data_IF_891763504002
#
_entry.id   IF_891763504002
#
_cell.length_a   1.000
_cell.length_b   1.000
_cell.length_c   1.000
_cell.angle_alpha   90.00
_cell.angle_beta   90.00
_cell.angle_gamma   90.00
#
_symmetry.space_group_name_H-M   'P 1'
#
loop_
_entity.id
_entity.type
_entity.pdbx_description
1 polymer ?
#
# COMPACT_ATOMS: atom_id res chain seq x y z
N UNK A 1 -5.16 -79.85 15.18
CA UNK A 1 -6.46 -78.66 15.15
C UNK A 1 -5.78 -77.49 15.10
N UNK A 2 -6.13 -76.45 14.42
CA UNK A 2 -5.77 -75.30 14.42
C UNK A 2 -4.43 -74.59 14.50
N UNK A 3 -4.21 -73.47 13.56
CA UNK A 3 -4.27 -72.79 12.84
C UNK A 3 -2.95 -72.09 11.95
N UNK A 4 -2.68 -72.64 10.79
CA UNK A 4 -1.84 -72.02 10.10
C UNK A 4 -2.31 -70.88 9.00
N UNK A 5 -3.70 -70.37 9.21
CA UNK A 5 -4.12 -69.28 8.24
C UNK A 5 -4.24 -67.83 8.51
N UNK A 6 -3.21 -67.74 9.92
CA UNK A 6 -3.29 -66.66 10.73
C UNK A 6 -2.00 -65.74 9.97
N UNK A 7 -1.06 -65.93 9.35
CA UNK A 7 0.35 -65.73 8.73
C UNK A 7 -0.16 -65.33 7.30
N UNK A 8 -0.58 -66.09 6.40
CA UNK A 8 -1.62 -65.71 5.36
C UNK A 8 -1.95 -64.74 4.82
N UNK A 9 -2.85 -64.10 5.80
CA UNK A 9 -3.89 -62.92 6.23
C UNK A 9 -3.05 -61.29 6.37
N UNK A 10 -2.08 -61.94 6.72
CA UNK A 10 -1.34 -60.43 6.95
C UNK A 10 -0.36 -59.96 5.71
N UNK A 11 0.33 -61.02 5.25
CA UNK A 11 1.01 -60.76 4.25
C UNK A 11 0.05 -60.54 2.63
N UNK A 12 -1.14 -60.52 2.47
CA UNK A 12 -2.44 -60.32 1.70
C UNK A 12 -2.54 -59.07 1.76
N UNK A 13 -3.26 -58.61 2.88
CA UNK A 13 -3.03 -57.28 3.36
C UNK A 13 -2.11 -56.47 3.35
N UNK A 14 -0.99 -56.35 3.58
CA UNK A 14 0.49 -55.82 3.23
C UNK A 14 0.43 -55.55 1.69
N UNK A 15 -0.05 -56.26 0.82
CA UNK A 15 0.27 -56.43 -0.41
C UNK A 15 -1.32 -55.85 -1.55
N UNK A 16 -2.34 -55.66 -0.28
CA UNK A 16 -3.08 -54.53 -0.92
C UNK A 16 -3.51 -53.30 0.13
N UNK A 17 -2.42 -52.61 0.51
CA UNK A 17 -2.68 -51.66 0.55
C UNK A 17 -1.77 -50.55 -0.36
N UNK A 18 -1.01 -51.35 -1.17
CA UNK A 18 -0.18 -50.75 -1.93
C UNK A 18 -0.94 -50.15 -3.45
N UNK A 19 -2.07 -49.98 -3.59
CA UNK A 19 -3.01 -49.36 -4.71
C UNK A 19 -4.00 -49.19 -4.69
N UNK A 20 -3.88 -47.99 -4.04
CA UNK A 20 -4.62 -46.58 -3.95
C UNK A 20 -4.26 -45.70 -3.18
N UNK A 21 -3.08 -44.94 -3.52
CA UNK A 21 -3.11 -43.66 -3.52
C UNK A 21 -3.30 -42.74 -4.24
N UNK A 22 -4.79 -42.08 -4.91
CA UNK A 22 -4.63 -41.69 -5.90
C UNK A 22 -3.46 -40.60 -5.70
N UNK A 23 -2.51 -40.60 -6.45
CA UNK A 23 -1.49 -39.56 -6.74
C UNK A 23 -2.68 -38.64 -6.99
N UNK A 24 -2.22 -37.88 -7.00
CA UNK A 24 -3.30 -35.90 -6.90
C UNK A 24 -2.03 -35.54 -7.98
N UNK A 25 -2.06 -36.66 -8.98
CA UNK A 25 -1.74 -35.78 -10.01
C UNK A 25 -2.24 -34.57 -10.75
N UNK A 26 -1.98 -33.21 -10.19
CA UNK A 26 -2.39 -31.93 -10.24
C UNK A 26 -2.38 -32.01 -11.77
N UNK A 27 -3.43 -32.04 -12.83
CA UNK A 27 -3.57 -32.24 -14.17
C UNK A 27 -3.54 -30.64 -14.07
N UNK A 28 -2.09 -29.77 -14.45
CA UNK A 28 -2.03 -28.48 -15.39
C UNK A 28 -1.35 -27.84 -13.83
N UNK A 29 -0.08 -28.21 -13.72
CA UNK A 29 0.74 -27.16 -12.85
C UNK A 29 1.38 -26.37 -14.04
N UNK A 30 0.92 -26.06 -15.39
CA UNK A 30 1.22 -25.27 -15.80
C UNK A 30 1.57 -23.88 -15.22
N UNK A 31 0.62 -23.64 -15.16
CA UNK A 31 -0.07 -22.31 -14.73
C UNK A 31 1.28 -21.69 -13.52
N UNK A 32 1.24 -22.71 -13.05
CA UNK A 32 2.34 -22.49 -11.37
C UNK A 32 3.93 -22.41 -11.75
N UNK A 33 3.73 -23.43 -12.51
CA UNK A 33 5.23 -23.67 -13.08
C UNK A 33 5.58 -22.18 -13.59
N UNK A 34 4.83 -21.48 -14.66
CA UNK A 34 4.81 -20.48 -15.70
C UNK A 34 5.37 -19.37 -14.77
N UNK A 35 4.49 -19.30 -13.73
CA UNK A 35 4.28 -17.95 -12.81
C UNK A 35 5.79 -18.15 -11.76
N UNK A 36 5.76 -19.51 -11.50
CA UNK A 36 7.28 -19.99 -10.57
C UNK A 36 8.76 -19.47 -12.02
N UNK A 37 8.52 -20.03 -13.11
CA UNK A 37 9.91 -19.54 -13.96
C UNK A 37 9.90 -17.96 -14.19
N UNK A 38 9.35 -17.07 -13.71
CA UNK A 38 8.91 -15.90 -13.46
C UNK A 38 10.27 -15.25 -12.65
N UNK A 39 10.21 -15.51 -11.57
CA UNK A 39 11.06 -15.79 -9.97
C UNK A 39 12.22 -16.71 -10.19
N UNK A 40 12.55 -17.45 -11.12
CA UNK A 40 13.85 -18.33 -10.68
C UNK A 40 15.00 -18.24 -11.70
N UNK A 41 14.61 -17.00 -12.31
CA UNK A 41 16.26 -16.46 -13.10
C UNK A 41 16.75 -15.53 -12.40
N UNK A 42 17.68 -16.08 -11.78
CA UNK A 42 18.75 -15.47 -10.35
C UNK A 42 20.33 -15.73 -10.80
N UNK A 43 20.37 -16.30 -12.27
CA UNK A 43 21.95 -16.40 -12.37
C UNK A 43 22.78 -16.01 -13.84
N UNK A 44 21.77 -14.74 -14.08
CA UNK A 44 22.31 -13.63 -15.37
C UNK A 44 22.86 -12.13 -15.23
N UNK A 45 23.77 -12.26 -15.14
CA UNK A 45 24.97 -10.74 -15.49
C UNK A 45 24.06 -9.43 -15.39
N UNK A 46 24.56 -8.87 -13.97
CA UNK A 46 24.89 -7.39 -13.39
C UNK A 46 24.19 -6.10 -14.05
N UNK A 47 24.34 -6.31 -15.61
CA UNK A 47 23.77 -4.84 -16.26
C UNK A 47 22.47 -4.89 -17.17
N UNK A 48 21.52 -5.81 -16.73
CA UNK A 48 20.50 -5.54 -16.97
C UNK A 48 19.64 -4.47 -16.07
N UNK A 49 19.43 -3.24 -17.12
CA UNK A 49 18.98 -2.34 -15.81
C UNK A 49 17.91 -2.70 -15.20
N UNK A 50 17.76 -2.87 -13.61
CA UNK A 50 16.88 -3.54 -13.27
C UNK A 50 15.39 -2.26 -13.69
N UNK A 51 14.87 -3.08 -14.70
CA UNK A 51 13.56 -2.81 -14.83
C UNK A 51 12.84 -1.38 -13.95
N UNK A 52 12.99 -0.52 -13.64
CA UNK A 52 12.41 0.70 -12.70
C UNK A 52 10.98 0.34 -12.57
N UNK A 53 10.33 -0.69 -12.51
CA UNK A 53 9.09 -1.09 -12.18
C UNK A 53 8.50 -0.22 -11.50
N UNK A 54 7.34 0.23 -12.19
CA UNK A 54 6.20 1.33 -11.58
C UNK A 54 6.11 0.43 -9.90
N UNK A 55 6.90 1.48 -9.08
CA UNK A 55 6.55 1.01 -7.92
C UNK A 55 5.36 1.46 -6.91
N UNK A 56 4.12 0.35 -7.35
CA UNK A 56 3.16 0.47 -6.55
C UNK A 56 3.20 0.92 -4.88
N UNK A 57 2.38 1.97 -4.36
CA UNK A 57 2.66 2.06 -3.31
C UNK A 57 2.89 0.55 -2.26
N UNK A 58 3.26 0.27 -1.36
CA UNK A 58 3.75 -0.75 -0.35
C UNK A 58 2.58 -0.63 0.53
N UNK A 59 2.13 -1.74 1.27
CA UNK A 59 1.46 -1.42 2.65
C UNK A 59 2.20 -0.78 3.63
N UNK A 60 3.53 -0.84 3.45
CA UNK A 60 4.41 -0.18 4.63
C UNK A 60 4.59 1.52 3.83
N UNK A 61 4.18 1.62 2.66
CA UNK A 61 4.27 3.42 2.63
C UNK A 61 2.66 3.54 2.74
N UNK A 62 1.95 2.53 2.64
CA UNK A 62 0.68 3.25 3.48
C UNK A 62 0.68 3.63 4.61
N UNK A 63 1.04 2.82 4.96
CA UNK A 63 1.16 3.00 6.62
C UNK A 63 1.97 4.23 7.23
N UNK A 64 2.97 4.92 6.46
CA UNK A 64 3.83 5.60 6.62
C UNK A 64 3.20 6.65 6.16
N UNK A 65 2.93 6.74 4.97
CA UNK A 65 1.90 7.64 4.85
C UNK A 65 0.82 8.36 5.54
N UNK A 66 0.04 7.69 6.16
CA UNK A 66 -1.16 7.75 6.84
C UNK A 66 -0.85 8.11 8.39
N UNK A 67 0.31 7.72 9.18
CA UNK A 67 0.77 7.69 10.54
C UNK A 67 1.50 9.35 10.17
N UNK A 68 2.10 9.70 8.93
CA UNK A 68 2.65 10.93 9.32
C UNK A 68 1.61 11.81 8.93
N UNK A 69 0.60 11.93 8.36
CA UNK A 69 -0.49 13.17 8.08
C UNK A 69 -1.36 13.05 9.33
N UNK A 70 -1.27 11.81 10.16
CA UNK A 70 -2.01 11.85 11.47
C UNK A 70 -1.04 12.41 12.52
N UNK A 71 -0.19 12.09 12.71
CA UNK A 71 0.93 13.23 13.34
C UNK A 71 1.02 14.78 12.91
N UNK A 72 1.19 14.71 11.75
CA UNK A 72 1.12 16.46 11.75
C UNK A 72 -0.04 16.85 11.71
N UNK A 73 -1.46 16.25 12.18
CA UNK A 73 -2.32 16.51 12.17
C UNK A 73 -2.85 16.72 13.75
N UNK A 74 -1.79 16.12 14.81
CA UNK A 74 -2.04 16.47 16.01
C UNK A 74 -1.07 16.99 16.36
N UNK A 75 -0.34 18.08 15.40
CA UNK A 75 0.62 18.69 16.06
C UNK A 75 0.13 20.21 15.47
N UNK A 76 -0.35 20.47 14.61
CA UNK A 76 -1.39 22.01 14.34
C UNK A 76 -1.17 23.20 15.32
N UNK A 77 -0.70 23.59 14.81
CA UNK A 77 -0.95 25.49 15.83
C UNK A 77 -1.58 26.80 15.30
N UNK A 78 -2.44 26.98 15.80
CA UNK A 78 -3.02 27.12 16.83
C UNK A 78 -3.57 25.34 16.66
N UNK A 79 -4.02 24.99 18.26
CA UNK A 79 -4.66 23.48 18.31
C UNK A 79 -6.17 23.57 17.66
N UNK A 80 -6.49 22.83 17.20
CA UNK A 80 -7.85 22.10 16.24
C UNK A 80 -8.37 21.36 17.61
N UNK A 81 -9.74 22.16 17.45
CA UNK A 81 -10.66 20.92 18.71
C UNK A 81 -11.63 20.24 17.93
N UNK A 82 -11.31 19.48 17.00
CA UNK A 82 -12.34 19.23 15.82
C UNK A 82 -11.45 18.40 14.90
N UNK A 83 -9.95 18.30 14.95
CA UNK A 83 -9.54 17.65 13.85
C UNK A 83 -9.55 16.31 13.74
N UNK A 84 -10.22 15.19 12.84
CA UNK A 84 -10.73 13.96 12.70
C UNK A 84 -9.28 13.02 12.32
N UNK A 85 -9.26 11.16 13.13
CA UNK A 85 -8.70 11.09 12.41
C UNK A 85 -8.10 10.33 11.36
N UNK A 86 -7.22 10.30 10.09
CA UNK A 86 -7.60 9.94 9.26
C UNK A 86 -7.14 8.22 8.80
N UNK A 87 -7.88 7.58 8.05
CA UNK A 87 -8.20 6.70 7.76
C UNK A 87 -7.52 5.86 6.43
N UNK A 88 -6.80 5.07 6.32
CA UNK A 88 -7.03 4.94 4.58
C UNK A 88 -8.10 4.37 4.13
N UNK A 89 -8.17 4.46 2.84
CA UNK A 89 -9.33 4.25 1.95
C UNK A 89 -8.84 3.66 0.68
N UNK A 90 -9.54 2.73 0.19
CA UNK A 90 -8.87 1.76 -0.69
C UNK A 90 -9.51 2.25 -2.12
N UNK A 91 -10.68 3.16 -2.45
CA UNK A 91 -11.36 3.66 -3.23
C UNK A 91 -10.92 4.60 -3.60
N UNK A 92 -10.24 5.44 -2.59
CA UNK A 92 -8.97 7.24 -3.04
C UNK A 92 -7.98 6.52 -3.47
N UNK A 93 -7.37 5.61 -3.03
CA UNK A 93 -6.07 4.78 -3.65
C UNK A 93 -6.13 4.86 -5.02
N UNK A 94 -7.35 3.59 -5.70
CA UNK A 94 -7.35 3.26 -6.92
C UNK A 94 -7.58 4.77 -8.18
N UNK A 95 -8.36 5.48 -7.39
CA UNK A 95 -8.55 6.84 -8.12
C UNK A 95 -7.06 7.71 -8.37
N UNK A 96 -6.78 7.90 -7.23
CA UNK A 96 -5.40 8.15 -6.93
C UNK A 96 -4.53 7.74 -7.81
N UNK A 97 -4.06 6.28 -8.36
CA UNK A 97 -3.32 5.55 -8.86
C UNK A 97 -3.73 5.77 -10.41
N UNK A 98 -5.31 5.79 -10.95
CA UNK A 98 -5.62 5.85 -12.06
C UNK A 98 -5.44 7.08 -12.29
N UNK A 99 -5.35 8.45 -11.86
CA UNK A 99 -4.76 9.91 -12.49
C UNK A 99 -3.73 9.80 -12.55
N UNK A 100 -2.69 9.19 -11.70
CA UNK A 100 -1.00 9.52 -11.34
C UNK A 100 -0.31 8.68 -12.60
N UNK A 101 -1.16 7.72 -13.50
CA UNK A 101 -0.92 6.77 -14.46
C UNK A 101 -0.90 7.75 -15.46
N UNK A 102 -1.98 9.19 -15.57
CA UNK A 102 -1.76 10.10 -16.89
C UNK A 102 -0.90 10.43 -16.85
N UNK A 103 0.25 10.47 -16.08
CA UNK A 103 1.28 11.48 -16.13
C UNK A 103 0.92 12.81 -16.64
N UNK A 104 -0.11 13.31 -15.69
CA UNK A 104 -0.41 15.35 -16.38
C UNK A 104 -0.46 16.04 -15.10
N UNK A 105 0.38 16.66 -15.08
CA UNK A 105 0.94 17.71 -13.50
C UNK A 105 -0.31 18.69 -13.35
N UNK A 106 -2.04 18.50 -13.20
CA UNK A 106 -2.60 18.87 -12.87
C UNK A 106 -3.89 18.67 -12.42
N UNK A 107 -4.65 18.86 -11.46
CA UNK A 107 -6.17 18.10 -10.56
C UNK A 107 -6.91 17.49 -11.16
N UNK A 108 -7.28 16.48 -11.05
CA UNK A 108 -8.63 15.96 -11.61
C UNK A 108 -9.17 14.82 -11.14
N UNK A 109 -10.21 13.86 -11.54
CA UNK A 109 -10.91 14.53 -13.29
C UNK A 109 -11.94 16.05 -12.15
N UNK A 110 -12.30 16.67 -12.57
CA UNK A 110 -12.81 17.95 -12.87
C UNK A 110 -14.43 18.01 -12.04
N UNK A 111 -14.98 16.96 -12.26
CA UNK A 111 -16.12 16.00 -11.71
C UNK A 111 -16.37 15.50 -10.23
N UNK A 112 -14.91 14.92 -9.89
CA UNK A 112 -14.43 14.60 -8.60
C UNK A 112 -14.07 15.99 -7.69
N UNK A 113 -13.42 17.29 -8.45
CA UNK A 113 -12.89 17.56 -7.10
C UNK A 113 -13.81 18.70 -6.29
N UNK A 114 -14.92 18.39 -6.24
CA UNK A 114 -15.82 19.41 -5.89
C UNK A 114 -16.14 18.78 -4.29
N UNK A 115 -16.09 17.38 -4.06
CA UNK A 115 -16.31 16.38 -3.26
C UNK A 115 -14.91 15.56 -2.89
N UNK A 116 -14.08 15.42 -3.63
CA UNK A 116 -12.66 14.94 -2.96
C UNK A 116 -11.37 16.36 -3.06
N UNK A 117 -11.19 16.12 -2.51
CA UNK A 117 -9.47 16.82 -2.46
C UNK A 117 -8.28 16.21 -3.30
N UNK A 118 -7.87 16.84 -3.05
CA UNK A 118 -6.11 16.18 -3.78
C UNK A 118 -5.37 16.80 -3.47
N UNK A 119 -3.79 16.38 -3.29
CA UNK A 119 -2.52 17.07 -3.46
C UNK A 119 -1.95 16.57 -4.12
N UNK A 120 -0.93 17.49 -4.90
CA UNK A 120 0.35 16.42 -5.91
C UNK A 120 1.42 16.97 -5.81
N UNK A 121 2.17 15.48 -5.83
CA UNK A 121 3.75 15.60 -5.78
C UNK A 121 4.09 15.19 -6.71
N UNK A 122 5.47 15.79 -7.13
CA UNK A 122 6.56 15.41 -7.91
C UNK A 122 7.89 15.60 -7.68
N UNK A 123 8.81 14.80 -8.20
CA UNK A 123 10.06 14.80 -7.94
C UNK A 123 10.91 14.37 -9.31
N UNK A 124 12.37 14.53 -9.28
CA UNK A 124 13.18 14.17 -9.98
C UNK A 124 14.63 13.42 -9.38
N UNK A 125 15.22 13.19 -10.03
CA UNK A 125 16.69 11.88 -9.34
C UNK A 125 16.30 10.76 -8.60
N UNK A 126 16.78 10.85 -7.53
CA UNK A 126 17.28 9.95 -6.98
C UNK A 126 15.39 9.69 -5.87
N UNK A 127 15.26 7.94 -5.55
CA UNK A 127 14.51 7.87 -4.65
C UNK A 127 14.13 8.65 -3.87
N UNK A 128 12.46 9.41 -3.40
CA UNK A 128 11.75 9.58 -2.55
C UNK A 128 10.93 9.06 -1.80
N UNK A 129 10.76 8.46 -0.87
CA UNK A 129 9.95 7.58 -0.09
C UNK A 129 8.43 8.68 -0.27
N UNK A 130 7.21 8.06 -0.13
CA UNK A 130 6.07 8.74 -0.18
C UNK A 130 5.92 10.22 0.78
N UNK A 131 6.26 9.24 1.75
CA UNK A 131 6.56 10.87 3.38
C UNK A 131 7.41 11.97 2.95
N UNK A 132 8.08 12.00 2.25
CA UNK A 132 8.76 13.47 1.71
C UNK A 132 8.30 14.00 1.10
N UNK A 133 6.97 13.69 0.32
CA UNK A 133 5.77 14.81 -0.38
C UNK A 133 5.20 15.44 1.00
N UNK A 134 4.46 14.51 1.85
CA UNK A 134 3.33 14.55 2.73
C UNK A 134 4.11 15.73 3.43
N UNK A 135 5.41 15.83 3.35
CA UNK A 135 6.28 16.35 4.97
C UNK A 135 6.37 17.72 3.55
N UNK A 136 6.60 17.97 2.53
CA UNK A 136 6.82 19.16 1.38
C UNK A 136 5.42 19.68 1.86
N UNK A 137 4.34 18.94 1.63
CA UNK A 137 3.09 19.42 1.34
C UNK A 137 2.65 20.34 2.83
N UNK A 138 2.84 19.73 4.12
CA UNK A 138 3.00 20.67 5.29
C UNK A 138 4.15 21.43 5.53
N UNK A 139 4.75 21.49 4.72
CA UNK A 139 6.05 22.76 5.42
C UNK A 139 5.68 23.99 4.77
N UNK A 140 4.36 23.76 3.97
CA UNK A 140 3.57 25.11 3.74
C UNK A 140 3.15 25.68 4.60
N UNK A 141 3.26 25.17 5.32
CA UNK A 141 2.84 25.84 7.05
C UNK A 141 3.44 27.14 7.38
N UNK A 142 4.86 27.27 6.85
CA UNK A 142 5.48 28.46 7.12
C UNK A 142 5.08 29.69 6.36
N UNK A 143 4.22 29.22 5.28
CA UNK A 143 4.02 30.78 4.68
C UNK A 143 2.11 30.86 4.86
N UNK A 144 1.82 29.93 5.68
CA UNK A 144 0.60 30.61 6.11
C UNK A 144 0.13 30.47 7.57
N UNK A 145 -0.78 31.17 8.24
CA UNK A 145 -1.40 32.07 9.17
C UNK A 145 -2.59 31.59 9.45
N UNK A 146 -2.94 31.59 10.29
CA UNK A 146 -4.16 30.87 11.21
C UNK A 146 -4.78 31.63 12.60
N UNK A 147 -6.01 32.37 12.90
CA UNK A 147 -6.54 32.88 11.88
C UNK A 147 -6.31 33.74 10.42
N UNK A 148 -7.08 34.30 9.40
CA UNK A 148 -6.20 34.97 8.80
C UNK A 148 -6.75 36.58 9.20
N UNK A 149 -6.03 37.50 9.12
CA UNK A 149 -5.86 38.88 9.36
C UNK A 149 -7.05 39.66 9.32
N UNK A 150 -8.02 38.98 8.01
CA UNK A 150 -9.35 39.65 7.78
C UNK A 150 -10.09 38.88 8.98
N UNK A 151 -9.99 37.63 9.41
CA UNK A 151 -11.02 36.81 9.87
C UNK A 151 -10.83 37.01 11.41
N UNK A 152 -9.62 37.51 11.57
CA UNK A 152 -9.17 38.36 13.35
C UNK A 152 -10.61 38.89 13.52
N UNK A 153 -11.59 38.38 14.03
CA UNK A 153 -12.04 39.72 15.13
C UNK A 153 -11.95 39.13 16.70
N UNK A 154 -10.98 39.97 17.53
CA UNK A 154 -10.51 40.07 18.70
C UNK A 154 -11.81 40.38 19.63
N UNK A 155 -12.82 39.00 20.01
CA UNK A 155 -13.62 39.36 21.00
C UNK A 155 -12.79 39.72 22.69
N UNK A 156 -12.49 40.44 23.33
CA UNK A 156 -11.78 40.25 24.48
C UNK A 156 -11.92 39.12 25.42
N UNK A 157 -10.49 38.99 25.64
CA UNK A 157 -8.97 39.08 25.41
C UNK A 157 -8.53 39.10 24.03
N UNK A 158 -7.70 39.67 23.18
CA UNK A 158 -7.37 39.70 22.29
C UNK A 158 -6.41 39.36 21.88
N UNK A 159 -6.59 37.64 21.23
CA UNK A 159 -5.45 37.11 20.80
C UNK A 159 -6.03 36.65 19.44
N UNK A 160 -5.84 36.78 18.52
CA UNK A 160 -5.62 36.18 17.31
C UNK A 160 -3.56 35.76 16.75
N UNK A 161 -3.17 34.67 17.30
CA UNK A 161 -2.27 34.65 16.89
C UNK A 161 -1.88 33.23 16.18
N UNK A 162 -1.72 33.45 14.83
CA UNK A 162 -1.02 32.20 14.16
C UNK A 162 0.59 33.14 14.23
N UNK A 163 1.48 32.04 13.93
CA UNK A 163 3.02 32.64 13.43
C UNK A 163 2.84 33.88 12.71
#
# INVERSE_FOLDING_TARGET
MMCKAQEWLRVTALLFVARAVPAMVVPNATLLEKLLEKYMDEDGEWWTAKQRGKRAITDNDMQSILDLHNKLRSQVYPTASNMEYMTWDVELERSAESWAEMCLWEHGPASLLPSIGQNLGAHWGRYRPPTFHVQAWYDEVRDFSYPYENECDPYCPFRCSGP
#
